data_IF_063825070184
#
_entry.id   IF_063825070184
#
_cell.length_a   1.000
_cell.length_b   1.000
_cell.length_c   1.000
_cell.angle_alpha   90.00
_cell.angle_beta   90.00
_cell.angle_gamma   90.00
#
_symmetry.space_group_name_H-M   'P 1'
#
loop_
_entity.id
_entity.type
_entity.pdbx_description
1 polymer ?
#
# COMPACT_ATOMS: atom_id res chain seq x y z
N UNK A 1 -9.53 -14.57 -17.40
CA UNK A 1 -8.68 -14.29 -16.90
C UNK A 1 -7.76 -13.28 -17.77
N UNK A 2 -7.41 -13.55 -19.42
CA UNK A 2 -6.56 -13.04 -19.77
C UNK A 2 -7.02 -11.82 -20.60
N UNK A 3 -8.18 -11.69 -20.25
CA UNK A 3 -9.04 -9.63 -20.70
C UNK A 3 -8.48 -8.98 -19.92
N UNK A 4 -8.87 -9.15 -18.80
CA UNK A 4 -8.79 -8.34 -17.52
C UNK A 4 -7.41 -7.49 -17.13
N UNK A 5 -6.26 -8.70 -17.24
CA UNK A 5 -5.34 -8.08 -17.16
C UNK A 5 -4.23 -7.01 -18.60
N UNK A 6 -5.25 -7.60 -19.46
CA UNK A 6 -4.15 -6.80 -20.73
C UNK A 6 -5.59 -5.47 -20.87
N UNK A 7 -6.66 -5.26 -20.37
CA UNK A 7 -7.71 -4.10 -20.66
C UNK A 7 -6.97 -3.14 -19.37
N UNK A 8 -6.39 -3.53 -18.04
CA UNK A 8 -5.87 -2.69 -17.09
C UNK A 8 -4.82 -1.89 -17.68
N UNK A 9 -4.09 -2.23 -18.56
CA UNK A 9 -3.05 -1.83 -18.62
C UNK A 9 -3.41 -0.13 -19.50
N UNK A 10 -4.70 -0.13 -20.33
CA UNK A 10 -4.81 1.09 -21.06
C UNK A 10 -5.23 2.37 -19.73
N UNK A 11 -6.03 1.91 -19.09
CA UNK A 11 -6.68 3.20 -17.72
C UNK A 11 -5.25 3.05 -17.40
N UNK A 12 -4.47 2.32 -16.97
CA UNK A 12 -3.29 2.38 -15.59
C UNK A 12 -2.30 3.62 -16.54
N UNK A 13 -2.15 3.29 -17.80
CA UNK A 13 -1.28 4.08 -19.16
C UNK A 13 -1.50 5.85 -18.57
N UNK A 14 -2.64 5.46 -19.48
CA UNK A 14 -3.55 6.84 -19.53
C UNK A 14 -3.49 7.65 -18.47
N UNK A 15 -3.58 6.90 -17.02
CA UNK A 15 -3.76 7.95 -15.61
C UNK A 15 -1.82 8.06 -15.27
N UNK A 16 -1.07 7.23 -15.39
CA UNK A 16 -0.16 7.32 -15.23
C UNK A 16 0.89 8.53 -16.16
N UNK A 17 0.21 8.93 -17.27
CA UNK A 17 1.06 10.29 -17.45
C UNK A 17 0.84 11.52 -17.11
N UNK A 18 0.28 11.74 -16.06
CA UNK A 18 0.11 12.50 -15.51
C UNK A 18 1.12 12.77 -14.49
N UNK A 19 2.26 11.81 -14.46
CA UNK A 19 3.07 11.61 -13.30
C UNK A 19 2.37 11.67 -11.98
N UNK A 20 1.48 11.47 -11.64
CA UNK A 20 1.20 11.21 -10.52
C UNK A 20 0.19 9.99 -9.97
N UNK A 21 0.66 9.01 -10.99
CA UNK A 21 0.82 7.87 -10.87
C UNK A 21 -0.38 7.13 -10.23
N UNK A 22 -0.44 5.55 -10.16
CA UNK A 22 -1.51 4.88 -10.56
C UNK A 22 -0.99 3.43 -9.33
N UNK A 23 -1.89 3.13 -8.70
CA UNK A 23 -1.93 2.30 -7.75
C UNK A 23 -2.57 0.51 -8.38
N UNK A 24 -2.20 -0.20 -8.85
CA UNK A 24 -2.68 -1.31 -9.40
C UNK A 24 -2.45 -2.74 -8.20
N UNK A 25 -4.30 -2.68 -7.71
CA UNK A 25 -4.47 -3.76 -6.43
C UNK A 25 -4.93 -4.84 -6.85
N UNK A 26 -4.27 -6.15 -6.39
CA UNK A 26 -4.44 -6.89 -6.64
C UNK A 26 -4.71 -7.97 -5.25
N UNK A 27 -5.63 -9.27 -5.01
CA UNK A 27 -5.82 -9.86 -3.69
C UNK A 27 -4.42 -10.66 -3.39
N UNK A 28 -3.03 -10.39 -3.90
CA UNK A 28 -1.47 -11.01 -3.23
C UNK A 28 -1.03 -11.40 -3.92
N UNK A 29 0.23 -10.90 -2.85
CA UNK A 29 1.89 -10.60 -3.41
C UNK A 29 1.96 -10.92 -4.93
N UNK A 30 1.63 -12.40 -4.86
CA UNK A 30 2.19 -13.21 -5.99
C UNK A 30 1.27 -12.97 -7.32
N UNK A 31 0.03 -12.43 -7.62
CA UNK A 31 -0.62 -11.95 -8.41
C UNK A 31 0.58 -10.13 -8.67
N UNK A 32 0.18 -9.62 -7.41
CA UNK A 32 0.60 -8.55 -7.76
C UNK A 32 1.90 -8.40 -8.44
N UNK A 33 2.78 -9.15 -7.81
CA UNK A 33 4.35 -9.06 -8.66
C UNK A 33 4.34 -10.05 -10.01
N UNK A 34 3.81 -11.00 -10.25
CA UNK A 34 3.53 -11.58 -11.44
C UNK A 34 3.00 -10.45 -12.59
N UNK A 35 2.00 -9.94 -12.43
CA UNK A 35 1.16 -8.70 -13.17
C UNK A 35 1.87 -7.72 -13.75
N UNK A 36 2.71 -6.96 -12.53
CA UNK A 36 3.86 -6.29 -13.06
C UNK A 36 5.10 -6.89 -13.41
N UNK A 37 5.19 -7.99 -13.21
CA UNK A 37 6.73 -8.36 -14.00
C UNK A 37 5.58 -8.50 -15.68
N UNK A 38 4.69 -9.03 -16.00
CA UNK A 38 4.22 -9.67 -17.21
C UNK A 38 4.20 -8.17 -18.00
N UNK A 39 3.78 -7.26 -17.28
CA UNK A 39 2.89 -5.97 -17.84
C UNK A 39 4.57 -4.66 -18.09
N UNK A 40 5.72 -4.80 -17.11
CA UNK A 40 6.54 -4.12 -17.29
C UNK A 40 7.32 -3.84 -18.32
N UNK A 41 7.44 -4.61 -19.43
CA UNK A 41 8.37 -4.53 -21.07
C UNK A 41 7.11 -3.69 -21.29
N UNK A 42 5.71 -3.74 -21.38
CA UNK A 42 5.43 -2.70 -22.08
C UNK A 42 5.28 -1.27 -21.50
N UNK A 43 5.14 -1.57 -20.40
CA UNK A 43 5.46 -0.04 -19.54
C UNK A 43 6.76 0.86 -20.11
N UNK A 44 7.37 -0.04 -19.67
CA UNK A 44 8.57 0.47 -19.81
C UNK A 44 9.26 0.68 -21.38
N UNK A 45 8.86 -0.42 -22.45
CA UNK A 45 8.52 0.44 -23.71
C UNK A 45 7.70 2.09 -23.77
N UNK A 46 7.14 1.83 -23.11
CA UNK A 46 6.46 2.92 -23.47
C UNK A 46 6.95 4.22 -22.32
N UNK A 47 7.86 4.07 -22.07
CA UNK A 47 8.89 5.24 -21.00
C UNK A 47 8.25 5.35 -19.59
N UNK A 48 7.03 4.33 -19.39
CA UNK A 48 6.66 4.60 -18.03
C UNK A 48 7.56 3.56 -16.73
N UNK A 49 7.83 3.99 -16.02
CA UNK A 49 8.25 2.92 -14.41
C UNK A 49 7.11 2.24 -13.82
N UNK A 50 8.20 0.92 -13.29
CA UNK A 50 6.99 -0.12 -12.47
C UNK A 50 7.56 -0.44 -11.51
N UNK A 51 6.89 -0.18 -10.00
CA UNK A 51 6.92 -0.73 -9.34
C UNK A 51 6.28 -1.76 -8.43
N UNK A 52 6.93 -2.41 -7.58
CA UNK A 52 6.33 -3.21 -6.72
C UNK A 52 6.63 -3.50 -5.42
N UNK A 53 5.01 -3.28 -4.43
CA UNK A 53 5.21 -2.86 -3.02
C UNK A 53 4.69 -4.25 -2.33
N UNK A 54 5.53 -4.78 -1.65
CA UNK A 54 5.40 -6.22 -0.77
C UNK A 54 5.48 -5.99 0.17
N UNK A 55 5.17 -6.97 1.36
CA UNK A 55 5.16 -6.71 2.70
C UNK A 55 6.73 -6.95 2.98
N UNK A 56 7.08 -6.58 4.34
CA UNK A 56 8.55 -6.23 4.70
C UNK A 56 9.64 -5.66 3.95
N UNK A 57 9.38 -4.81 2.67
CA UNK A 57 10.30 -4.19 2.34
C UNK A 57 10.48 -3.16 3.36
N UNK A 58 11.97 -2.57 2.84
CA UNK A 58 12.89 -1.39 3.65
C UNK A 58 11.99 0.08 3.54
N UNK A 59 11.45 0.89 4.06
CA UNK A 59 10.84 1.69 3.90
C UNK A 59 11.68 2.25 2.42
N UNK A 60 13.34 2.45 1.95
CA UNK A 60 13.37 3.75 1.19
C UNK A 60 12.89 2.40 -0.24
N UNK A 61 13.12 1.38 -0.05
CA UNK A 61 12.36 0.56 -1.57
C UNK A 61 11.00 0.53 -1.90
N UNK A 62 10.52 1.04 -0.62
CA UNK A 62 9.06 1.60 -0.39
C UNK A 62 8.92 2.99 -1.28
N UNK A 63 9.46 3.39 -0.94
CA UNK A 63 9.69 5.09 -1.69
C UNK A 63 9.66 4.91 -3.25
N UNK A 64 10.99 3.89 -3.31
CA UNK A 64 10.88 3.77 -4.83
C UNK A 64 9.57 3.38 -5.70
N UNK A 65 9.17 2.24 -5.09
CA UNK A 65 7.85 1.34 -5.25
C UNK A 65 6.71 2.52 -5.41
N UNK A 66 6.67 3.17 -4.79
CA UNK A 66 5.86 4.44 -5.02
C UNK A 66 6.14 5.58 -5.97
N UNK A 67 7.27 5.88 -5.93
CA UNK A 67 7.62 6.64 -7.08
C UNK A 67 7.76 6.43 -8.46
N UNK A 68 7.46 4.98 -8.50
CA UNK A 68 7.07 5.00 -9.58
C UNK A 68 6.01 5.32 -10.55
N UNK A 69 5.68 5.33 -11.80
CA UNK A 69 4.34 5.48 -12.49
C UNK A 69 3.29 4.63 -12.31
N UNK A 70 3.29 3.50 -11.99
CA UNK A 70 2.62 2.95 -11.87
C UNK A 70 3.35 1.44 -10.91
N UNK A 71 2.40 1.29 -9.49
CA UNK A 71 2.66 0.12 -8.53
C UNK A 71 1.82 -0.65 -8.58
N UNK A 72 2.26 -1.96 -8.43
CA UNK A 72 1.65 -2.86 -8.33
C UNK A 72 1.69 -3.11 -6.74
N UNK A 73 0.79 -3.81 -5.88
CA UNK A 73 0.73 -3.98 -4.63
C UNK A 73 -0.62 -4.47 -4.23
N UNK A 74 -0.99 -5.06 -2.52
CA UNK A 74 -2.02 -5.69 -2.15
C UNK A 74 -2.37 -4.63 -1.49
N UNK A 75 -4.11 -4.43 -1.55
CA UNK A 75 -4.90 -4.14 -0.65
C UNK A 75 -4.16 -3.63 0.80
N UNK A 76 -4.29 -4.69 1.18
CA UNK A 76 -3.94 -4.78 2.75
C UNK A 76 -2.04 -3.89 2.98
N UNK A 77 -1.39 -4.26 2.00
CA UNK A 77 -0.40 -3.39 2.02
C UNK A 77 -0.10 -1.88 1.62
N UNK A 78 -1.48 -1.44 0.56
CA UNK A 78 -1.17 -0.35 0.34
C UNK A 78 -2.28 0.51 1.69
N UNK A 79 -2.70 -0.10 2.42
CA UNK A 79 -3.53 -0.15 3.40
C UNK A 79 -2.62 0.35 4.61
N UNK A 80 -2.13 -0.70 4.92
CA UNK A 80 -1.01 -0.67 6.12
C UNK A 80 0.52 0.20 6.19
N UNK A 81 0.98 0.67 4.73
CA UNK A 81 1.32 1.52 4.79
C UNK A 81 0.88 3.37 4.94
N UNK A 82 -0.09 3.56 4.49
CA UNK A 82 -0.94 4.38 4.54
C UNK A 82 -0.97 4.81 5.94
N UNK A 83 -1.74 3.73 6.95
CA UNK A 83 -1.39 3.97 8.25
C UNK A 83 -0.27 4.04 9.01
N UNK A 84 0.23 3.42 8.86
CA UNK A 84 2.40 4.23 9.09
C UNK A 84 2.80 5.34 8.42
N UNK A 85 2.44 5.77 7.49
CA UNK A 85 2.44 7.31 6.87
C UNK A 85 1.70 8.22 7.67
N UNK A 86 1.10 8.08 8.18
CA UNK A 86 -0.12 8.80 9.61
C UNK A 86 0.36 8.71 10.44
N UNK A 87 1.27 7.54 10.93
CA UNK A 87 2.02 7.66 12.43
C UNK A 87 3.20 8.28 12.26
N UNK A 88 4.18 8.23 11.19
CA UNK A 88 5.11 8.93 10.85
C UNK A 88 5.86 10.90 11.66
N UNK A 89 7.02 10.58 12.13
CA UNK A 89 6.87 11.91 12.93
C UNK A 89 6.99 13.32 12.07
N UNK A 90 7.24 12.51 10.74
CA UNK A 90 8.06 13.74 9.87
C UNK A 90 7.46 13.63 7.98
N UNK A 91 7.21 14.19 7.38
CA UNK A 91 6.36 13.99 5.98
C UNK A 91 7.69 13.34 4.85
N UNK A 92 9.03 13.28 5.47
CA UNK A 92 9.83 12.97 4.71
C UNK A 92 10.11 11.45 4.93
N UNK A 93 9.72 10.73 6.33
CA UNK A 93 9.29 9.27 7.10
C UNK A 93 8.15 8.32 5.98
N UNK A 94 7.83 9.03 5.70
CA UNK A 94 6.51 8.85 4.84
C UNK A 94 7.31 8.41 3.44
N UNK A 95 6.43 6.81 2.95
CA UNK A 95 6.81 5.97 1.77
C UNK A 95 5.88 6.60 0.87
N UNK A 96 4.31 6.53 0.74
CA UNK A 96 3.34 7.22 -0.27
C UNK A 96 3.56 8.50 -0.59
N UNK A 97 2.81 8.58 -1.72
CA UNK A 97 2.44 9.61 -2.43
C UNK A 97 1.43 10.30 -2.52
N UNK A 98 0.85 10.97 -2.35
CA UNK A 98 -0.31 11.58 -2.93
C UNK A 98 -1.21 10.88 -3.75
N UNK A 99 -2.17 9.79 -2.96
CA UNK A 99 -3.45 9.02 -3.44
C UNK A 99 -4.04 9.68 -4.97
N UNK A 100 -3.67 9.18 -5.93
CA UNK A 100 -3.72 9.99 -7.44
C UNK A 100 -5.43 8.95 -7.87
N UNK A 101 -5.12 7.27 -8.09
CA UNK A 101 -5.87 6.70 -9.26
C UNK A 101 -5.71 5.21 -8.97
N UNK A 102 -6.87 4.27 -8.16
CA UNK A 102 -6.31 3.14 -8.13
C UNK A 102 -7.67 2.16 -8.74
N UNK A 103 -6.56 0.90 -9.59
CA UNK A 103 -7.06 0.13 -10.18
C UNK A 103 -7.32 -1.37 -9.50
N UNK A 104 -8.46 -1.36 -9.27
CA UNK A 104 -8.69 -2.55 -7.85
C UNK A 104 -9.22 -4.01 -9.15
N UNK A 105 -8.35 -5.17 -9.44
CA UNK A 105 -9.04 -6.12 -9.64
C UNK A 105 -9.12 -7.19 -8.49
N UNK A 106 -9.96 -7.43 -9.11
CA UNK A 106 -11.10 -8.19 -8.14
C UNK A 106 -11.77 -7.54 -6.97
N UNK A 107 -12.87 -6.41 -7.98
CA UNK A 107 -13.13 -5.68 -6.39
C UNK A 107 -14.57 -6.14 -5.58
N UNK A 108 -14.89 -7.51 -6.66
CA UNK A 108 -15.86 -7.45 -5.28
C UNK A 108 -15.03 -8.58 -4.06
N UNK A 109 -14.10 -8.96 -3.96
CA UNK A 109 -13.32 -9.47 -3.31
C UNK A 109 -12.76 -8.63 -1.82
N UNK A 110 -11.84 -7.68 -2.57
CA UNK A 110 -11.53 -6.77 -1.83
C UNK A 110 -12.44 -5.77 -1.20
N UNK A 111 -13.86 -5.13 -2.08
CA UNK A 111 -14.84 -3.86 -1.32
C UNK A 111 -15.69 -4.97 -0.61
N UNK A 112 -16.22 -5.98 -0.73
CA UNK A 112 -17.10 -6.84 -0.43
C UNK A 112 -16.77 -7.67 0.64
N UNK A 113 -15.78 -8.70 0.69
CA UNK A 113 -15.61 -9.97 1.10
C UNK A 113 -14.72 -9.19 2.52
N UNK A 114 -13.56 -8.61 1.95
CA UNK A 114 -12.43 -8.44 2.99
C UNK A 114 -12.31 -6.74 3.69
N UNK A 115 -13.81 -6.41 3.11
CA UNK A 115 -13.93 -4.83 3.70
C UNK A 115 -14.90 -4.93 5.30
N UNK A 116 -15.02 -5.91 5.89
CA UNK A 116 -15.80 -6.71 6.63
C UNK A 116 -14.49 -6.75 8.28
N UNK A 117 -13.40 -6.38 8.22
CA UNK A 117 -12.27 -6.68 8.69
C UNK A 117 -11.66 -5.53 8.83
N UNK A 118 -11.42 -4.62 9.81
CA UNK A 118 -10.62 -2.96 9.42
C UNK A 118 -9.18 -3.46 9.68
N UNK A 119 -8.28 -2.80 9.23
CA UNK A 119 -7.13 -2.66 9.29
C UNK A 119 -6.40 -2.04 10.14
N UNK A 120 -5.53 -2.81 11.44
CA UNK A 120 -4.96 -2.20 12.65
C UNK A 120 -3.73 -2.32 13.00
N UNK A 121 -3.30 -0.86 13.39
CA UNK A 121 -1.78 -1.42 13.55
C UNK A 121 -1.78 -0.90 15.47
N UNK A 122 -1.64 -2.34 16.03
CA UNK A 122 -1.11 -2.39 17.36
C UNK A 122 0.61 -2.15 17.71
N UNK A 123 1.04 -1.43 18.81
CA UNK A 123 1.88 -1.72 19.31
C UNK A 123 1.77 -2.31 20.69
N UNK A 124 2.85 -3.15 21.61
CA UNK A 124 3.12 -3.27 22.67
C UNK A 124 2.90 -2.20 23.59
N UNK A 125 1.78 -2.12 24.17
CA UNK A 125 1.58 -0.90 25.20
C UNK A 125 3.02 -1.27 26.27
N UNK A 126 3.96 -0.13 26.26
CA UNK A 126 5.00 -0.14 27.34
C UNK A 126 4.08 -0.26 28.39
N UNK A 127 5.10 -0.77 29.63
CA UNK A 127 4.54 -1.56 31.02
C UNK A 127 3.28 -0.86 31.97
N UNK A 128 2.42 -0.26 30.91
CA UNK A 128 1.08 0.33 31.71
C UNK A 128 0.84 0.37 33.40
N UNK A 129 1.02 -0.92 33.69
CA UNK A 129 0.96 -2.14 35.01
C UNK A 129 2.02 -1.27 36.11
N UNK A 130 2.94 -0.88 35.89
CA UNK A 130 4.02 0.32 37.20
C UNK A 130 2.81 1.25 36.96
N UNK A 131 3.12 2.04 36.13
CA UNK A 131 2.29 2.96 35.95
C UNK A 131 0.70 3.29 37.21
N UNK A 132 0.06 1.97 36.31
CA UNK A 132 -1.20 1.92 37.24
C UNK A 132 -0.67 2.04 38.75
N UNK A 133 -0.52 1.01 39.33
CA UNK A 133 0.72 0.65 40.04
C UNK A 133 0.40 1.90 41.10
N UNK A 134 1.56 2.88 40.59
CA UNK A 134 1.70 4.24 41.15
C UNK A 134 0.56 5.26 41.58
N UNK A 135 0.03 5.77 40.45
CA UNK A 135 -1.03 6.24 40.13
C UNK A 135 -2.48 5.87 41.39
N UNK A 136 -2.46 4.56 41.47
CA UNK A 136 -3.42 4.04 42.78
C UNK A 136 -3.07 4.50 43.83
N UNK A 137 -1.67 4.07 43.98
CA UNK A 137 -1.24 4.64 45.06
C UNK A 137 -1.52 6.53 45.84
N UNK A 138 -1.36 6.97 44.89
CA UNK A 138 -1.98 8.52 45.19
C UNK A 138 -3.11 8.60 45.14
N UNK A 139 -4.64 8.02 44.84
CA UNK A 139 -5.91 8.08 45.19
C UNK A 139 -6.02 7.13 46.08
N UNK A 140 -5.55 6.60 47.04
CA UNK A 140 -5.73 5.70 48.02
C UNK A 140 -5.03 6.37 49.32
N UNK A 141 -5.73 7.82 49.16
CA UNK A 141 -5.35 8.17 50.40
C UNK A 141 -6.95 8.75 51.40
#
# INVERSE_FOLDING_TARGET
MKEKTLTATLPAYLNALTGKGVHVVTVNDYLAQRDAENNRPLFEFLGLTVGINLPGMPAPAKREAYAADITYGTNNEYGFDYLRDNMAFSPEERVQRKLHYALVDEVDSILIDEARTPLIISGPAEDSSEMYKRVNKLFRT
#
